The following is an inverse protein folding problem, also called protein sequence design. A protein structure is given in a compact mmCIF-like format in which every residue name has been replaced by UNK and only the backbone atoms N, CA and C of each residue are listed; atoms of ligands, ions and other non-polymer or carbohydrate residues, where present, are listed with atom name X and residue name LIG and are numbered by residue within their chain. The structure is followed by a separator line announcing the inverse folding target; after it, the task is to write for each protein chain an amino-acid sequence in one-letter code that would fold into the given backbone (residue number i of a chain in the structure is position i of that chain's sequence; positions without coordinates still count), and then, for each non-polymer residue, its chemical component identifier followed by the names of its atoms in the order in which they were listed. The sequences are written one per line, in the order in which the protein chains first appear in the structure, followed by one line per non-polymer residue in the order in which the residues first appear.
data_IF_241797238975
#
_entry.id   IF_241797238975
#
_cell.length_a   1.000
_cell.length_b   1.000
_cell.length_c   1.000
_cell.angle_alpha   90.00
_cell.angle_beta   90.00
_cell.angle_gamma   90.00
#
_symmetry.space_group_name_H-M   'P 1'
#
loop_
_entity.id
_entity.type
_entity.pdbx_description
1 polymer ?
#
# COMPACT_ATOMS: atom_id res chain seq x y z
N UNK A 1 -3.09 16.22 -9.37
CA UNK A 1 -3.96 14.93 -9.50
C UNK A 1 -3.76 14.24 -9.88
N UNK A 2 -4.24 12.57 -9.32
CA UNK A 2 -4.38 11.15 -10.24
C UNK A 2 -5.18 11.50 -11.52
N UNK A 3 -4.40 11.06 -12.48
CA UNK A 3 -4.97 10.97 -13.65
C UNK A 3 -6.88 10.14 -13.96
N UNK A 4 -7.62 10.69 -13.91
CA UNK A 4 -9.00 9.82 -13.95
C UNK A 4 -9.48 10.55 -12.17
N UNK A 5 -8.83 10.73 -11.52
CA UNK A 5 -9.63 11.10 -10.35
C UNK A 5 -10.15 12.64 -10.84
N UNK A 6 -11.65 12.77 -11.00
CA UNK A 6 -12.36 13.72 -11.61
C UNK A 6 -13.65 13.76 -10.51
N UNK A 7 -13.58 13.20 -9.52
CA UNK A 7 -14.66 13.05 -8.73
C UNK A 7 -15.13 13.97 -7.73
N UNK A 8 -16.30 14.85 -7.47
CA UNK A 8 -15.82 15.79 -6.51
C UNK A 8 -16.09 14.44 -4.87
N UNK A 9 -15.44 15.14 -3.89
CA UNK A 9 -14.94 14.33 -2.60
C UNK A 9 -16.45 14.15 -2.02
N UNK A 10 -16.95 14.49 -2.49
CA UNK A 10 -18.65 14.36 -1.31
C UNK A 10 -19.81 12.76 -2.42
N UNK A 11 -18.72 12.89 -3.52
CA UNK A 11 -19.38 12.03 -4.14
C UNK A 11 -18.41 10.48 -4.44
N UNK A 12 -17.37 10.31 -3.79
CA UNK A 12 -16.22 9.78 -3.97
C UNK A 12 -16.74 8.32 -3.36
N UNK A 13 -15.73 7.40 -4.07
CA UNK A 13 -15.98 6.11 -3.13
C UNK A 13 -14.58 5.81 -3.14
N UNK A 14 -13.58 6.21 -3.78
CA UNK A 14 -12.21 6.23 -3.14
C UNK A 14 -11.39 7.98 -3.04
N UNK A 15 -10.76 7.78 -1.99
CA UNK A 15 -9.63 9.60 -2.29
C UNK A 15 -8.20 9.19 -1.99
N UNK A 16 -7.44 9.21 -3.45
CA UNK A 16 -6.56 9.21 -3.53
C UNK A 16 -5.72 10.53 -2.21
N UNK A 17 -4.72 10.18 -1.64
CA UNK A 17 -4.02 11.12 -0.57
C UNK A 17 -2.67 10.81 -0.68
N UNK A 18 -1.85 12.04 -1.16
CA UNK A 18 -0.41 11.55 -1.27
C UNK A 18 0.66 12.00 0.05
N UNK A 19 1.30 11.27 0.39
CA UNK A 19 1.67 11.16 1.57
C UNK A 19 3.55 10.78 1.85
N UNK A 20 3.96 12.50 1.12
CA UNK A 20 5.63 12.40 0.95
C UNK A 20 6.93 12.49 1.96
N UNK A 21 6.48 11.37 3.01
CA UNK A 21 7.25 11.39 4.26
C UNK A 21 8.93 10.62 3.85
N UNK A 22 9.59 11.14 4.49
CA UNK A 22 11.21 10.17 3.49
C UNK A 22 11.90 10.29 4.82
N UNK A 23 11.75 9.82 6.22
CA UNK A 23 12.38 10.15 7.38
C UNK A 23 13.12 9.44 8.54
N UNK A 24 12.76 8.35 7.46
CA UNK A 24 13.32 7.38 8.17
C UNK A 24 14.14 5.89 7.46
N UNK A 25 14.06 6.44 5.90
CA UNK A 25 14.80 5.34 4.81
C UNK A 25 16.21 5.24 5.47
N UNK A 26 16.47 3.95 5.21
CA UNK A 26 18.03 3.14 6.02
C UNK A 26 18.97 3.04 5.10
N UNK A 27 17.97 2.94 3.68
CA UNK A 27 19.55 2.77 2.58
C UNK A 27 19.40 3.59 1.59
N UNK A 28 18.11 3.93 0.79
CA UNK A 28 18.07 5.01 -0.35
C UNK A 28 17.08 5.83 -0.14
N UNK A 29 17.43 7.31 0.19
CA UNK A 29 15.90 7.97 0.26
C UNK A 29 15.80 8.45 -0.92
N UNK A 30 14.49 9.08 -1.26
CA UNK A 30 13.96 9.39 -2.14
C UNK A 30 12.50 9.08 -2.73
N UNK A 31 11.97 8.28 -1.27
CA UNK A 31 10.46 8.07 -1.52
C UNK A 31 9.40 9.01 -1.61
N UNK A 32 9.85 10.43 -0.87
CA UNK A 32 9.06 11.66 -0.60
C UNK A 32 8.80 12.07 -1.94
N UNK A 33 9.38 11.57 -3.14
CA UNK A 33 8.79 11.87 -4.29
C UNK A 33 7.88 10.83 -5.10
N UNK A 34 7.92 9.88 -4.29
CA UNK A 34 6.42 8.86 -4.59
C UNK A 34 4.92 9.21 -5.28
N UNK A 35 4.58 9.99 -4.42
CA UNK A 35 3.29 10.74 -4.64
C UNK A 35 2.89 11.59 -5.68
N UNK A 36 4.27 12.43 -6.55
CA UNK A 36 4.38 13.15 -7.89
C UNK A 36 4.48 12.46 -8.45
N UNK A 37 5.60 11.34 -8.21
CA UNK A 37 5.91 10.43 -9.55
C UNK A 37 4.81 9.37 -10.47
N UNK A 38 3.78 8.58 -9.04
CA UNK A 38 3.12 7.81 -9.31
C UNK A 38 2.10 8.82 -10.28
N UNK A 39 1.23 9.91 -9.62
CA UNK A 39 0.66 10.23 -10.17
C UNK A 39 1.33 10.95 -11.98
N UNK A 40 2.68 11.11 -12.12
CA UNK A 40 2.87 11.44 -13.27
C UNK A 40 2.96 10.10 -13.97
N UNK A 41 3.49 9.15 -14.00
CA UNK A 41 3.52 7.78 -14.46
C UNK A 41 2.21 7.37 -14.78
N UNK A 42 1.20 7.77 -14.03
CA UNK A 42 -0.54 7.11 -14.42
C UNK A 42 -0.77 7.86 -15.62
N UNK A 43 -0.16 8.89 -15.83
CA UNK A 43 -0.90 10.57 -17.50
C UNK A 43 -0.84 9.39 -18.42
N UNK A 44 -0.03 8.16 -18.98
CA UNK A 44 -0.04 7.50 -20.11
C UNK A 44 -1.08 6.47 -20.06
N UNK A 45 -1.80 6.50 -19.15
CA UNK A 45 -2.92 5.09 -18.88
C UNK A 45 -3.81 5.38 -19.88
N UNK A 46 -4.30 4.33 -20.82
CA UNK A 46 -5.86 4.43 -20.99
C UNK A 46 -6.61 3.91 -19.85
N UNK A 47 -7.98 4.49 -20.01
CA UNK A 47 -8.96 4.61 -18.99
C UNK A 47 -9.49 3.41 -18.65
N UNK A 48 -9.74 2.70 -19.72
CA UNK A 48 -10.44 1.11 -19.57
C UNK A 48 -10.06 -0.25 -19.25
N UNK A 49 -10.59 -0.36 -18.45
CA UNK A 49 -10.02 -2.05 -17.70
C UNK A 49 -10.28 -3.00 -18.35
N UNK A 50 -9.86 -3.68 -19.01
CA UNK A 50 -10.36 -5.25 -19.76
C UNK A 50 -10.86 -6.31 -19.14
N UNK A 51 -10.07 -6.58 -17.70
CA UNK A 51 -10.69 -7.68 -16.96
C UNK A 51 -11.71 -7.18 -16.14
N UNK A 52 -11.84 -5.96 -15.89
CA UNK A 52 -13.29 -5.85 -15.04
C UNK A 52 -14.47 -5.22 -15.79
N UNK A 53 -14.42 -5.03 -17.30
CA UNK A 53 -14.35 -3.86 -18.09
C UNK A 53 -15.27 -2.44 -17.20
N UNK A 54 -14.37 -1.95 -16.62
CA UNK A 54 -14.84 -0.79 -15.92
C UNK A 54 -13.77 -0.07 -16.55
N UNK A 55 -14.53 1.59 -16.50
CA UNK A 55 -13.71 2.71 -17.28
C UNK A 55 -12.83 3.59 -15.60
N UNK A 56 -12.02 4.34 -15.30
CA UNK A 56 -11.35 4.25 -14.16
C UNK A 56 -11.98 5.86 -13.76
N UNK A 57 -12.65 6.32 -14.84
CA UNK A 57 -13.17 7.83 -14.89
C UNK A 57 -14.72 7.44 -14.20
N UNK A 58 -14.94 6.24 -14.25
CA UNK A 58 -16.26 6.16 -13.78
C UNK A 58 -16.25 5.28 -12.74
N UNK A 59 -14.97 4.79 -11.91
CA UNK A 59 -14.76 4.42 -10.31
C UNK A 59 -14.94 5.62 -9.32
N UNK A 60 -15.34 6.86 -9.57
CA UNK A 60 -15.80 7.81 -8.42
C UNK A 60 -14.71 8.04 -7.76
N UNK A 61 -13.78 8.46 -8.25
CA UNK A 61 -12.23 8.59 -7.38
C UNK A 61 -11.83 10.09 -7.65
N UNK A 62 -11.45 10.61 -6.13
CA UNK A 62 -10.88 11.72 -5.76
C UNK A 62 -9.64 11.78 -5.83
N UNK A 63 -8.77 12.40 -5.83
CA UNK A 63 -7.56 13.15 -5.52
C UNK A 63 -7.51 14.10 -4.47
N UNK A 64 -6.61 14.32 -2.88
CA UNK A 64 -7.09 15.11 -2.37
C UNK A 64 -5.81 15.98 -2.32
N UNK A 65 -4.47 15.59 -2.75
CA UNK A 65 -3.60 16.33 -3.14
C UNK A 65 -2.70 15.38 -1.98
N UNK A 66 -1.35 16.43 -1.41
CA UNK A 66 -0.20 16.00 -1.04
C UNK A 66 -0.46 16.44 0.38
N UNK A 67 -0.48 16.06 1.57
CA UNK A 67 -0.49 15.90 2.77
C UNK A 67 1.17 16.47 3.06
N UNK A 68 1.32 17.45 3.47
CA UNK A 68 3.28 17.77 3.29
C UNK A 68 3.04 17.31 4.58
N UNK A 69 4.43 16.11 4.32
CA UNK A 69 5.38 16.35 5.39
C UNK A 69 6.09 16.78 5.93
N UNK A 70 6.61 16.85 7.48
CA UNK A 70 7.74 17.38 7.78
C UNK A 70 8.49 16.39 9.08
N UNK A 71 9.39 16.65 9.83
CA UNK A 71 10.70 16.18 10.12
C UNK A 71 10.11 15.51 11.65
N UNK A 72 8.76 15.80 12.15
CA UNK A 72 8.36 15.18 13.41
C UNK A 72 7.43 13.95 12.68
N UNK A 73 8.06 12.63 12.66
CA UNK A 73 7.14 11.68 12.10
C UNK A 73 6.54 11.49 13.10
N UNK A 74 6.12 11.26 13.89
CA UNK A 74 4.42 10.98 15.27
C UNK A 74 3.68 12.02 14.64
N UNK A 75 4.16 13.32 14.99
CA UNK A 75 3.25 14.30 14.71
C UNK A 75 2.65 14.16 13.23
N UNK A 76 3.38 14.06 12.40
CA UNK A 76 2.99 13.84 10.64
C UNK A 76 2.04 12.37 10.69
N UNK A 77 2.35 11.65 11.20
CA UNK A 77 1.18 10.08 10.71
C UNK A 77 -0.01 10.74 11.84
N UNK A 78 0.35 11.39 12.75
CA UNK A 78 -1.40 11.60 13.73
C UNK A 78 -2.14 12.73 12.76
N UNK A 79 -1.19 13.61 12.31
CA UNK A 79 -2.16 14.73 11.18
C UNK A 79 -2.78 13.53 9.95
N UNK A 80 -2.01 12.76 9.38
CA UNK A 80 -2.49 11.60 8.36
C UNK A 80 -3.36 11.29 8.53
N UNK A 81 -3.49 10.32 9.92
CA UNK A 81 -4.47 9.17 10.15
C UNK A 81 -5.60 10.38 10.48
N UNK A 82 -5.90 11.74 10.87
CA UNK A 82 -6.72 12.46 11.18
C UNK A 82 -7.63 12.50 9.40
N UNK A 83 -6.41 12.78 8.69
CA UNK A 83 -7.16 13.04 7.38
C UNK A 83 -7.98 11.34 6.55
N UNK A 84 -7.00 10.27 6.76
CA UNK A 84 -7.24 9.11 6.38
C UNK A 84 -9.14 9.62 7.10
N UNK A 85 -8.95 9.04 8.40
CA UNK A 85 -10.28 8.75 9.28
C UNK A 85 -11.30 9.96 8.56
N UNK A 86 -11.32 11.13 8.15
CA UNK A 86 -12.14 11.95 7.53
C UNK A 86 -12.57 11.44 6.34
N UNK A 87 -11.77 10.56 5.61
CA UNK A 87 -12.09 10.02 4.47
C UNK A 87 -13.03 8.93 4.83
N UNK A 88 -12.73 8.20 5.51
CA UNK A 88 -13.74 6.64 5.76
C UNK A 88 -14.58 7.53 6.70
N UNK A 89 -14.94 8.54 7.37
CA UNK A 89 -16.31 8.45 7.60
C UNK A 89 -17.07 9.33 6.97
N UNK A 90 -16.57 10.11 5.71
CA UNK A 90 -17.37 9.99 4.68
C UNK A 90 -17.89 9.23 3.80
N UNK A 91 -17.85 7.85 4.19
CA UNK A 91 -17.35 5.81 3.58
C UNK A 91 -17.16 5.80 2.26
N UNK A 92 -16.09 6.74 2.30
CA UNK A 92 -14.67 6.50 1.24
C UNK A 92 -13.41 5.52 1.58
N UNK A 93 -13.03 4.99 0.74
CA UNK A 93 -11.83 4.24 1.07
C UNK A 93 -10.61 5.01 0.64
N UNK A 94 -10.08 5.49 1.74
CA UNK A 94 -8.70 6.69 1.89
C UNK A 94 -7.76 5.31 1.18
N UNK A 95 -7.29 6.05 -0.45
CA UNK A 95 -6.23 5.40 -1.26
C UNK A 95 -4.81 6.34 -0.75
N UNK A 96 -3.78 5.43 0.03
CA UNK A 96 -2.64 6.38 -0.05
C UNK A 96 -1.89 5.97 -0.86
N UNK A 97 -0.68 7.21 -1.40
CA UNK A 97 0.31 7.07 -2.55
C UNK A 97 1.71 7.64 -1.68
N UNK A 98 2.01 6.71 -0.92
CA UNK A 98 3.20 7.34 -0.12
C UNK A 98 4.79 7.51 -0.62
N UNK A 99 5.47 8.13 0.70
CA UNK A 99 6.98 8.04 0.61
C UNK A 99 7.20 6.44 1.18
N UNK A 100 7.88 6.57 2.34
CA UNK A 100 8.17 5.60 2.96
C UNK A 100 7.24 4.72 3.88
N UNK A 101 7.61 3.22 3.85
CA UNK A 101 6.74 2.53 4.52
C UNK A 101 5.42 2.99 5.91
N UNK A 102 5.81 3.50 6.82
CA UNK A 102 6.19 4.23 7.77
C UNK A 102 4.57 4.85 7.75
N UNK A 103 4.33 5.44 6.74
CA UNK A 103 3.00 5.83 6.45
C UNK A 103 1.61 5.33 6.53
N UNK A 104 1.79 4.25 5.83
CA UNK A 104 1.34 3.02 6.32
C UNK A 104 0.43 2.95 7.23
N UNK A 105 1.24 3.23 8.47
CA UNK A 105 0.59 3.01 10.43
C UNK A 105 -0.33 3.75 10.41
N UNK A 106 -0.38 5.19 9.52
CA UNK A 106 -2.20 6.41 9.74
C UNK A 106 -2.71 5.54 9.17
N UNK A 107 -2.62 5.13 8.20
CA UNK A 107 -4.25 4.28 7.16
C UNK A 107 -4.49 3.45 7.87
N UNK A 108 -3.70 2.61 8.71
CA UNK A 108 -4.10 1.10 9.39
C UNK A 108 -4.65 1.84 10.66
N UNK A 109 -4.74 2.87 11.34
CA UNK A 109 -4.67 3.16 12.78
C UNK A 109 -6.36 3.75 11.98
N UNK A 110 -6.12 5.02 10.88
CA UNK A 110 -7.66 4.85 10.55
C UNK A 110 -9.12 4.33 10.09
N UNK A 111 -8.34 3.39 9.72
CA UNK A 111 -9.24 2.72 9.05
C UNK A 111 -9.90 1.06 10.39
N UNK A 112 -8.84 0.78 10.98
CA UNK A 112 -8.99 0.06 12.35
C UNK A 112 -9.40 -1.28 11.84
N UNK A 113 -8.67 -2.35 10.80
CA UNK A 113 -8.91 -3.56 9.93
C UNK A 113 -8.53 -4.44 11.02
N UNK A 114 -9.70 -5.73 10.54
CA UNK A 114 -9.53 -7.29 11.24
C UNK A 114 -8.18 -7.53 10.94
N UNK A 115 -7.46 -7.41 9.21
CA UNK A 115 -6.33 -8.10 8.70
C UNK A 115 -5.55 -6.96 7.91
N UNK A 116 -4.64 -6.43 8.59
CA UNK A 116 -3.43 -5.99 7.28
C UNK A 116 -2.59 -7.27 6.41
N UNK A 117 -2.88 -6.65 4.71
CA UNK A 117 -2.17 -7.57 3.73
C UNK A 117 -1.33 -6.98 3.37
N UNK A 118 -0.29 -6.99 3.49
CA UNK A 118 1.35 -6.56 3.15
C UNK A 118 1.83 -7.38 2.09
N UNK A 119 1.99 -6.32 0.41
CA UNK A 119 3.19 -7.14 -0.63
C UNK A 119 4.37 -6.63 0.53
N UNK A 120 5.10 -7.40 0.37
CA UNK A 120 6.66 -6.57 0.73
C UNK A 120 7.59 -7.68 0.99
N UNK A 121 9.12 -6.99 0.89
CA UNK A 121 10.04 -7.63 0.83
C UNK A 121 10.80 -8.24 1.52
N UNK A 122 10.41 -7.32 2.96
CA UNK A 122 10.74 -7.10 4.38
C UNK A 122 9.61 -7.83 4.65
N UNK A 123 10.06 -8.12 6.66
CA UNK A 123 8.67 -8.67 7.66
C UNK A 123 8.27 -7.40 7.88
N UNK A 124 8.95 -6.34 8.49
CA UNK A 124 8.98 -4.89 9.47
C UNK A 124 8.37 -5.28 10.38
N UNK A 125 8.45 -6.09 11.63
CA UNK A 125 8.19 -6.79 12.72
C UNK A 125 9.18 -6.03 13.80
N UNK A 126 9.88 -5.18 13.38
CA UNK A 126 11.02 -4.78 14.37
C UNK A 126 9.80 -4.25 15.50
N UNK A 127 10.27 -3.79 16.80
CA UNK A 127 9.80 -2.85 17.65
C UNK A 127 10.22 -1.32 17.62
N UNK A 128 11.61 -1.48 17.23
CA UNK A 128 12.38 -0.18 16.69
C UNK A 128 13.66 -0.62 15.65
N UNK A 129 13.67 0.59 14.72
CA UNK A 129 15.25 0.48 14.14
C UNK A 129 16.21 1.82 14.50
N UNK A 130 17.18 1.05 14.31
CA UNK A 130 18.03 2.15 14.88
C UNK A 130 17.77 3.06 16.33
N UNK A 131 17.05 2.50 17.47
CA UNK A 131 16.26 3.50 18.44
C UNK A 131 14.95 4.32 17.60
N UNK A 132 14.84 4.26 16.54
CA UNK A 132 13.42 4.89 15.88
C UNK A 132 12.10 3.57 16.34
N UNK A 133 11.16 3.89 16.64
CA UNK A 133 10.35 3.23 17.02
C UNK A 133 9.01 3.27 15.44
N UNK A 134 9.18 4.86 15.02
CA UNK A 134 8.07 4.51 13.99
C UNK A 134 9.19 4.93 12.88
N UNK A 135 9.38 3.71 12.28
CA UNK A 135 10.57 3.26 10.76
C UNK A 135 10.12 2.56 9.66
N UNK A 136 9.98 2.39 8.59
CA UNK A 136 9.67 1.95 7.36
C UNK A 136 9.80 0.55 7.90
N UNK A 137 10.98 0.32 9.28
CA UNK A 137 11.19 -1.22 9.08
C UNK A 137 10.15 -1.47 10.82
N UNK A 138 9.38 -1.39 11.04
CA UNK A 138 8.38 -1.32 12.18
C UNK A 138 6.79 -1.06 11.53
N UNK A 139 6.58 -1.20 10.65
CA UNK A 139 5.35 -1.28 9.77
C UNK A 139 3.97 -2.40 10.22
N UNK A 140 4.44 -3.42 10.02
CA UNK A 140 3.81 -4.70 10.75
C UNK A 140 3.52 -4.83 11.85
N UNK A 141 4.75 -4.63 12.65
CA UNK A 141 4.41 -4.23 14.60
C UNK A 141 3.33 -3.03 14.50
N UNK A 142 3.46 -2.17 14.37
CA UNK A 142 2.66 -1.27 14.38
C UNK A 142 0.97 -1.31 13.56
N UNK A 143 0.78 -2.41 12.74
CA UNK A 143 0.08 -2.42 12.69
C UNK A 143 -0.75 -3.75 13.17
N UNK A 144 0.17 -4.43 13.77
CA UNK A 144 -0.70 -5.29 14.57
C UNK A 144 -0.86 -5.18 16.18
N UNK A 145 -1.10 -4.54 16.26
CA UNK A 145 -0.78 -3.28 17.11
C UNK A 145 -2.30 -2.69 17.54
N UNK A 146 -3.32 -2.48 15.79
CA UNK A 146 -4.57 -2.57 15.64
C UNK A 146 -5.16 -3.81 14.72
N UNK A 147 -4.63 -4.21 14.38
CA UNK A 147 -5.55 -5.87 13.48
C UNK A 147 -4.91 -6.86 14.28
N UNK A 148 -6.03 -7.41 14.37
CA UNK A 148 -5.88 -8.89 14.66
C UNK A 148 -4.86 -9.89 14.10
N UNK A 149 -4.21 -9.67 12.53
CA UNK A 149 -4.03 -10.62 11.97
C UNK A 149 -2.94 -9.68 10.85
N UNK A 150 -1.69 -10.24 10.96
CA UNK A 150 -0.85 -9.54 9.36
C UNK A 150 -0.94 -10.98 8.15
N UNK A 151 -0.66 -10.35 6.92
CA UNK A 151 -0.32 -11.28 5.87
C UNK A 151 0.46 -10.87 4.88
N UNK A 152 1.76 -11.23 5.11
CA UNK A 152 2.98 -10.70 4.61
C UNK A 152 3.65 -11.73 2.98
N UNK A 153 3.09 -10.98 1.94
CA UNK A 153 3.27 -11.66 0.91
C UNK A 153 4.35 -10.86 -0.13
N UNK A 154 5.27 -11.84 -0.47
CA UNK A 154 6.40 -11.64 -1.18
C UNK A 154 8.04 -11.88 -0.06
N UNK A 155 7.54 -12.03 1.39
CA UNK A 155 8.99 -11.38 2.22
C UNK A 155 9.93 -12.66 2.22
N UNK A 156 10.81 -11.88 2.42
CA UNK A 156 12.21 -13.21 1.80
C UNK A 156 13.86 -11.86 2.92
N UNK A 157 13.33 -10.95 3.40
CA UNK A 157 14.55 -10.08 3.95
C UNK A 157 13.70 -10.01 5.09
N UNK A 158 14.56 -10.41 6.58
CA UNK A 158 14.20 -10.20 8.23
C UNK A 158 15.19 -10.59 8.78
N UNK A 159 15.27 -10.13 9.88
CA UNK A 159 16.16 -10.49 10.89
C UNK A 159 15.75 -12.11 11.58
N UNK A 160 16.43 -12.65 12.13
CA UNK A 160 16.11 -14.12 12.71
C UNK A 160 15.14 -13.77 14.00
N UNK A 161 15.17 -12.72 14.71
CA UNK A 161 14.24 -12.38 16.03
C UNK A 161 12.96 -11.80 15.16
N UNK A 162 12.48 -11.59 13.93
CA UNK A 162 11.05 -10.94 13.31
C UNK A 162 10.77 -12.46 12.83
N UNK A 163 11.29 -13.41 12.45
CA UNK A 163 11.22 -14.66 12.02
C UNK A 163 10.45 -15.12 13.13
N UNK A 164 10.93 -14.98 13.94
CA UNK A 164 11.08 -16.14 15.25
C UNK A 164 9.36 -14.81 15.54
N UNK A 165 9.43 -13.74 15.81
CA UNK A 165 7.74 -12.98 16.03
C UNK A 165 6.89 -13.64 15.18
N UNK A 166 7.06 -13.55 13.93
CA UNK A 166 6.03 -14.09 12.69
C UNK A 166 5.55 -15.56 13.43
N UNK A 167 6.48 -16.23 13.94
CA UNK A 167 5.88 -17.65 14.15
C UNK A 167 4.94 -17.81 15.68
N UNK A 168 4.48 -16.53 16.20
CA UNK A 168 3.84 -16.16 17.17
C UNK A 168 2.59 -16.51 16.85
N UNK A 169 2.08 -16.47 15.46
CA UNK A 169 0.92 -16.87 15.21
C UNK A 169 -0.37 -16.21 14.43
N UNK A 170 0.12 -15.33 14.69
CA UNK A 170 -0.78 -13.65 14.34
C UNK A 170 -0.09 -13.31 12.71
N UNK A 171 0.90 -13.75 12.40
CA UNK A 171 1.55 -13.73 10.74
C UNK A 171 1.65 -14.63 10.12
N UNK A 172 0.83 -14.13 9.35
CA UNK A 172 1.24 -15.49 7.71
C UNK A 172 1.92 -14.76 6.88
N UNK A 173 3.04 -15.63 6.70
CA UNK A 173 4.64 -15.20 5.90
C UNK A 173 4.45 -15.78 4.71
N UNK A 174 4.09 -15.55 3.54
CA UNK A 174 3.92 -16.36 2.45
C UNK A 174 5.33 -15.91 1.41
N UNK A 175 6.05 -16.70 1.60
CA UNK A 175 7.48 -16.34 0.29
C UNK A 175 7.14 -16.43 -0.97
N UNK A 176 7.66 -15.80 -2.04
CA UNK A 176 7.57 -14.87 -3.58
C UNK A 176 7.23 -17.03 -4.00
N UNK A 177 7.85 -17.68 -3.75
CA UNK A 177 7.71 -18.84 -4.53
C UNK A 177 6.04 -19.43 -4.29
N UNK A 178 5.93 -18.56 -3.20
CA UNK A 178 4.30 -19.56 -3.02
C UNK A 178 2.91 -18.52 -2.92
N UNK A 179 2.87 -17.71 -3.47
CA UNK A 179 2.68 -16.63 -3.79
C UNK A 179 1.16 -16.52 -5.00
N UNK A 180 2.08 -16.95 -6.29
CA UNK A 180 0.98 -17.33 -6.77
C UNK A 180 0.00 -18.43 -6.51
N UNK A 181 0.22 -19.31 -5.48
CA UNK A 181 -0.74 -20.70 -4.90
C UNK A 181 -1.84 -19.58 -3.65
N UNK A 182 -1.04 -18.62 -3.53
CA UNK A 182 -2.31 -18.01 -2.64
C UNK A 182 -3.88 -17.54 -2.84
N UNK A 183 -4.78 -17.42 -2.10
CA UNK A 183 -6.29 -16.93 -2.46
C UNK A 183 -6.26 -16.38 -1.28
N UNK A 184 -6.94 -15.22 -1.41
CA UNK A 184 -7.50 -14.27 0.68
C UNK A 184 -8.74 -15.53 0.91
N UNK A 185 -8.03 -15.79 2.26
CA UNK A 185 -9.24 -16.36 2.79
C UNK A 185 -10.01 -15.25 3.95
N UNK A 186 -10.64 -14.55 3.74
CA UNK A 186 -11.08 -13.25 5.18
C UNK A 186 -12.59 -13.79 5.29
N UNK A 187 -12.86 -13.64 5.96
CA UNK A 187 -14.33 -13.74 6.38
C UNK A 187 -15.33 -12.47 6.08
N UNK A 188 -16.76 -12.69 5.40
CA UNK A 188 -17.16 -11.97 4.39
C UNK A 188 -17.35 -10.45 5.19
N UNK A 189 -17.07 -10.33 6.19
CA UNK A 189 -17.34 -9.07 7.53
C UNK A 189 -16.21 -8.51 7.55
N UNK A 190 -15.32 -9.04 7.46
CA UNK A 190 -13.75 -8.65 7.93
C UNK A 190 -13.42 -7.51 7.26
N UNK A 191 -13.27 -6.08 7.95
CA UNK A 191 -12.07 -5.40 7.22
C UNK A 191 -10.53 -5.30 7.34
N UNK A 192 -10.41 -5.52 5.80
CA UNK A 192 -9.02 -5.30 5.43
C UNK A 192 -8.13 -4.18 5.06
N UNK A 193 -7.14 -4.28 5.48
CA UNK A 193 -5.97 -2.74 4.67
C UNK A 193 -5.04 -3.70 4.14
N UNK A 194 -4.79 -3.22 2.82
CA UNK A 194 -4.00 -3.60 2.03
C UNK A 194 -2.87 -2.84 1.56
N UNK A 195 -1.39 -3.10 2.36
CA UNK A 195 -0.53 -2.32 1.54
C UNK A 195 0.38 -2.64 0.79
N UNK A 196 0.88 -2.00 -0.34
CA UNK A 196 1.69 -2.78 -1.10
C UNK A 196 2.71 -1.39 -0.91
N UNK A 197 4.17 -2.29 -0.73
CA UNK A 197 5.57 -1.93 -0.73
C UNK A 197 6.04 -2.32 -2.14
N UNK A 198 6.59 -1.63 -3.17
CA UNK A 198 6.49 -2.18 -4.71
C UNK A 198 8.09 -2.75 -4.40
N UNK A 199 9.05 -3.00 -3.40
CA UNK A 199 10.04 -3.53 -3.41
C UNK A 199 9.54 -5.40 -3.03
N UNK A 200 8.27 -5.30 -3.12
CA UNK A 200 7.85 -6.93 -3.35
C UNK A 200 8.19 -7.57 -4.36
N UNK A 201 7.91 -7.04 -5.35
CA UNK A 201 8.57 -6.84 -6.52
C UNK A 201 10.11 -6.96 -6.85
N UNK A 202 10.77 -8.19 -7.30
CA UNK A 202 11.78 -8.10 -7.95
C UNK A 202 12.28 -6.70 -8.66
N UNK A 203 13.67 -6.50 -8.26
CA UNK A 203 14.55 -5.67 -8.65
C UNK A 203 14.11 -4.98 -10.32
N UNK A 204 14.13 -6.48 -10.96
CA UNK A 204 14.02 -6.30 -12.16
C UNK A 204 12.89 -5.54 -13.22
N UNK A 205 11.66 -5.60 -11.96
CA UNK A 205 10.24 -5.32 -12.28
C UNK A 205 10.15 -3.63 -11.63
N UNK A 206 10.85 -3.34 -10.36
CA UNK A 206 10.66 -2.23 -9.62
C UNK A 206 11.85 -1.67 -9.22
N UNK A 207 13.29 -1.39 -10.18
CA UNK A 207 14.18 -1.16 -9.18
C UNK A 207 14.67 0.56 -8.48
N UNK A 208 13.20 0.79 -8.70
CA UNK A 208 13.32 2.69 -8.02
C UNK A 208 12.57 2.45 -6.52
N UNK A 209 13.25 1.70 -5.77
CA UNK A 209 12.97 1.79 -4.35
C UNK A 209 14.01 1.67 -3.27
N UNK A 210 13.58 1.90 -1.96
CA UNK A 210 14.43 2.26 -1.32
C UNK A 210 15.51 1.02 -0.87
N UNK A 211 14.91 0.31 -0.48
CA UNK A 211 15.47 -1.45 -0.01
C UNK A 211 15.50 -2.49 -1.09
N UNK A 212 15.98 -2.16 -2.00
CA UNK A 212 15.56 -3.27 -3.08
C UNK A 212 16.10 -4.84 -3.00
N UNK A 213 15.68 -5.86 -2.31
CA UNK A 213 15.88 -7.25 -2.38
C UNK A 213 15.76 -8.22 -3.67
N UNK A 214 16.45 -9.02 -4.07
CA UNK A 214 16.73 -9.78 -5.37
C UNK A 214 15.75 -11.04 -4.65
N UNK A 215 15.08 -12.00 -6.00
CA UNK A 215 14.26 -12.71 -6.13
C UNK A 215 13.33 -12.58 -5.75
N UNK A 216 12.24 -11.71 -5.98
CA UNK A 216 10.81 -11.02 -5.24
C UNK A 216 9.70 -11.45 -6.56
N UNK A 217 8.74 -10.73 -6.27
CA UNK A 217 7.91 -11.08 -7.28
C UNK A 217 7.57 -10.78 -8.62
N UNK A 218 7.11 -10.96 -9.15
CA UNK A 218 6.57 -10.58 -11.07
C UNK A 218 5.84 -9.34 -11.18
N UNK A 219 5.95 -8.42 -11.53
CA UNK A 219 4.75 -7.47 -11.72
C UNK A 219 3.63 -8.22 -11.73
N UNK A 220 3.28 -9.55 -12.69
CA UNK A 220 1.94 -10.09 -12.43
C UNK A 220 1.61 -10.70 -11.23
N UNK A 221 2.78 -11.03 -10.62
CA UNK A 221 2.28 -11.67 -9.16
C UNK A 221 1.63 -10.62 -8.41
N UNK A 222 2.69 -9.72 -8.03
CA UNK A 222 1.38 -8.28 -7.43
C UNK A 222 0.48 -7.55 -8.14
N UNK A 223 0.18 -8.11 -9.53
CA UNK A 223 -1.19 -7.54 -10.01
C UNK A 223 -2.16 -8.71 -9.81
N UNK A 224 -2.19 -9.91 -9.62
CA UNK A 224 -2.77 -11.00 -9.47
C UNK A 224 -3.34 -11.00 -8.09
N UNK A 225 -2.30 -10.38 -6.77
CA UNK A 225 -2.42 -10.53 -5.38
C UNK A 225 -3.42 -9.66 -5.27
N UNK A 226 -3.35 -8.00 -5.89
CA UNK A 226 -4.35 -6.59 -5.47
C UNK A 226 -5.21 -7.18 -6.06
N UNK A 227 -5.99 -7.71 -7.09
CA UNK A 227 -6.65 -8.20 -8.12
C UNK A 227 -7.78 -8.82 -7.05
N UNK A 228 -6.58 -10.26 -6.11
CA UNK A 228 -7.83 -11.07 -5.80
C UNK A 228 -8.23 -10.12 -4.58
N UNK A 229 -7.60 -9.50 -3.81
CA UNK A 229 -7.56 -8.83 -2.07
C UNK A 229 -9.05 -7.75 -2.56
N UNK A 230 -8.58 -7.24 -3.80
CA UNK A 230 -9.56 -5.92 -4.14
C UNK A 230 -11.22 -7.01 -4.59
N UNK A 231 -11.37 -7.76 -4.53
CA UNK A 231 -12.02 -8.78 -5.37
C UNK A 231 -12.73 -9.63 -4.52
N UNK A 232 -12.16 -9.97 -3.28
CA UNK A 232 -13.27 -9.70 -1.90
C UNK A 232 -14.61 -8.93 -1.18
N UNK A 233 -13.95 -7.81 -1.76
CA UNK A 233 -14.67 -6.49 -1.38
C UNK A 233 -14.72 -6.27 0.23
N UNK A 234 -13.95 -6.49 0.79
CA UNK A 234 -13.45 -6.52 1.88
C UNK A 234 -12.47 -4.99 2.66
N UNK A 235 -11.96 -4.60 1.10
CA UNK A 235 -10.76 -3.44 1.45
C UNK A 235 -11.15 -2.26 1.68
N UNK A 236 -11.09 -1.68 3.39
CA UNK A 236 -11.32 -0.42 3.45
C UNK A 236 -10.48 0.80 3.57
N UNK A 237 -9.10 0.10 3.40
CA UNK A 237 -8.21 0.89 2.99
C UNK A 237 -6.51 0.29 2.05
N UNK A 238 -6.17 1.15 1.54
CA UNK A 238 -5.36 0.84 0.25
C UNK A 238 -3.94 1.48 0.46
N UNK A 239 -3.15 0.89 0.00
CA UNK A 239 -1.60 2.08 -0.15
C UNK A 239 -0.90 1.67 -1.22
N UNK A 240 0.15 2.37 -1.58
CA UNK A 240 1.36 2.12 -2.69
C UNK A 240 2.23 2.84 -1.99
N UNK A 241 3.28 2.15 -1.28
CA UNK A 241 4.46 2.88 -0.85
C UNK A 241 6.03 2.75 -1.32
N UNK A 242 7.17 3.30 -0.96
CA UNK A 242 8.16 2.85 -1.35
C UNK A 242 8.37 3.29 -2.67
N UNK A 243 7.71 4.13 -3.69
CA UNK A 243 8.38 4.57 -4.99
C UNK A 243 9.48 5.51 -5.02
N UNK A 244 10.50 5.17 -5.12
CA UNK A 244 11.44 5.92 -5.58
C UNK A 244 11.99 6.46 -6.66
N UNK A 245 13.08 7.93 -6.67
CA UNK A 245 12.55 8.40 -7.64
C UNK A 245 14.62 7.91 -8.47
N UNK A 246 14.94 6.93 -8.36
CA UNK A 246 15.80 6.16 -8.59
C UNK A 246 16.06 5.31 -9.85
N UNK A 247 14.69 5.35 -10.63
CA UNK A 247 15.29 4.97 -11.93
C UNK A 247 14.19 5.75 -12.68
N UNK A 248 13.94 5.33 -14.09
CA UNK A 248 13.35 5.72 -14.77
C UNK A 248 11.54 6.17 -15.08
N UNK A 249 11.38 5.44 -13.81
CA UNK A 249 10.12 5.43 -13.60
C UNK A 249 9.30 4.18 -13.82
N UNK A 250 9.84 3.01 -13.64
CA UNK A 250 8.94 1.91 -14.11
C UNK A 250 8.97 1.47 -12.23
N UNK A 251 9.32 1.95 -11.17
CA UNK A 251 8.52 1.11 -9.90
C UNK A 251 7.24 2.13 -9.73
N UNK A 252 7.27 3.60 -9.98
CA UNK A 252 6.11 4.37 -10.03
C UNK A 252 4.86 4.27 -11.18
N UNK A 253 5.06 3.62 -12.37
CA UNK A 253 4.34 2.83 -13.20
C UNK A 253 3.75 1.59 -12.91
N UNK A 254 4.30 0.80 -11.96
CA UNK A 254 4.42 -0.67 -11.61
C UNK A 254 3.09 0.14 -10.50
N UNK A 255 3.19 0.98 -9.25
CA UNK A 255 2.76 1.00 -8.42
C UNK A 255 1.04 2.03 -8.30
N UNK A 256 1.24 2.96 -9.96
CA UNK A 256 0.03 3.54 -10.82
C UNK A 256 -0.86 2.24 -11.32
N UNK A 257 0.03 1.47 -11.62
CA UNK A 257 -0.93 0.32 -12.07
C UNK A 257 -1.67 -0.88 -10.94
N UNK A 258 -0.91 -0.58 -10.04
CA UNK A 258 -1.68 -1.52 -8.95
C UNK A 258 -2.91 -1.17 -8.41
N UNK A 259 -2.11 0.52 -8.39
CA UNK A 259 -3.23 1.24 -7.43
C UNK A 259 -4.36 1.22 -8.36
N UNK A 260 -4.78 1.11 -9.99
CA UNK A 260 -5.83 1.65 -10.58
C UNK A 260 -6.27 -0.27 -10.53
N UNK A 261 -5.46 -1.34 -10.63
CA UNK A 261 -5.98 -2.42 -10.56
C UNK A 261 -7.38 -2.97 -9.16
N UNK A 262 -6.59 -2.25 -7.97
CA UNK A 262 -7.13 -1.74 -7.06
C UNK A 262 -8.51 -1.33 -7.39
N UNK A 263 -8.86 -0.13 -7.87
CA UNK A 263 -9.68 0.46 -7.64
C UNK A 263 -10.90 0.15 -8.60
N UNK A 264 -10.19 -0.68 -9.93
CA UNK A 264 -11.37 -0.94 -10.68
C UNK A 264 -11.81 -2.37 -10.42
N UNK A 265 -10.95 -3.08 -9.48
CA UNK A 265 -12.10 -4.65 -8.73
C UNK A 265 -12.44 -4.38 -8.06
N UNK A 266 -12.24 -3.13 -6.98
CA UNK A 266 -13.10 -3.16 -5.68
C UNK A 266 -14.37 -2.64 -6.07
N UNK A 267 -14.30 -1.33 -7.17
CA UNK A 267 -15.85 -1.05 -7.78
C UNK A 267 -16.33 -1.88 -8.31
N UNK A 268 -15.91 -2.72 -9.26
CA UNK A 268 -16.71 -4.44 -9.61
C UNK A 268 -17.17 -5.06 -8.45
N UNK A 269 -16.26 -5.11 -7.19
CA UNK A 269 -16.93 -6.28 -6.31
C UNK A 269 -18.13 -5.55 -5.56
N UNK A 270 -18.11 -3.99 -5.56
CA UNK A 270 -18.95 -3.25 -4.63
C UNK A 270 -20.39 -3.52 -5.50
N UNK A 271 -20.37 -3.76 -6.78
CA UNK A 271 -21.55 -3.65 -8.05
C UNK A 271 -22.44 -5.03 -7.95
N UNK A 272 -21.54 -6.04 -7.70
CA UNK A 272 -21.88 -7.60 -7.44
C UNK A 272 -23.11 -8.15 -6.93
#
# INVERSE_FOLDING_TARGET
MFPGADADREDADFVVVGAPLDVSTSFQPGTRFGPERVRRYARGFDDYDPVTGTRFSDCAVADHGDVRAWDDAAEYLEYLEGVCTDVAFEDAVPVLVGGEHTVSVAGVRAVDPDVFVCLDAHLDLKASFDGNELSHATVTHHALAVADRAVILGARAGSEAEYERAAEGDVDVVPPAAVSEWEPSFDADASVYCSVDVDAADPAFAPGTGTPEPFGLTSRECHAVVRAVAATGCVDGFDVVEVNDRDDGQAATLGAKLLRAFVHEATAAGDA
#
